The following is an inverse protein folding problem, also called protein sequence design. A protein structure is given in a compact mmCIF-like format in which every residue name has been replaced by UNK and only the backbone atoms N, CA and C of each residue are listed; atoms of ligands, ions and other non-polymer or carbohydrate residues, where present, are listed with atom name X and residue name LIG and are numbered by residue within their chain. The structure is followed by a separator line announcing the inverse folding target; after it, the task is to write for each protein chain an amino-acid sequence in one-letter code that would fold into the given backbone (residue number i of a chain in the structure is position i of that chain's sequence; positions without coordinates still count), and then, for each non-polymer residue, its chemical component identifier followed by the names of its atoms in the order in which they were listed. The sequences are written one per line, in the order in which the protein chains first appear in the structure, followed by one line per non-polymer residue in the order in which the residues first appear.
data_IF_072855943965
#
_entry.id   IF_072855943965
#
_cell.length_a   1.000
_cell.length_b   1.000
_cell.length_c   1.000
_cell.angle_alpha   90.00
_cell.angle_beta   90.00
_cell.angle_gamma   90.00
#
_symmetry.space_group_name_H-M   'P 1'
#
loop_
_entity.id
_entity.type
_entity.pdbx_description
1 polymer ?
#
# COMPACT_ATOMS: atom_id res chain seq x y z
N UNK A 1 3.55 -0.94 -17.77
CA UNK A 1 3.85 -2.04 -18.22
C UNK A 1 4.29 -2.62 -18.93
N UNK A 2 3.60 -1.97 -20.74
CA UNK A 2 4.05 -2.60 -21.96
C UNK A 2 5.34 -1.87 -22.05
N UNK A 3 6.13 -0.95 -21.18
CA UNK A 3 6.98 -0.11 -21.86
C UNK A 3 8.08 -0.76 -21.09
N UNK A 4 8.24 -1.47 -20.08
CA UNK A 4 8.88 -1.99 -19.24
C UNK A 4 9.05 -3.61 -20.07
N UNK A 5 8.83 -3.85 -20.95
CA UNK A 5 8.67 -5.10 -21.62
C UNK A 5 9.77 -4.88 -23.25
N UNK A 6 9.49 -3.65 -23.56
CA UNK A 6 10.74 -2.68 -24.66
C UNK A 6 12.06 -3.29 -24.91
N UNK A 7 13.16 -3.24 -23.54
CA UNK A 7 14.21 -3.43 -23.28
C UNK A 7 14.32 -5.48 -23.63
N UNK A 8 13.46 -5.82 -23.41
CA UNK A 8 13.38 -7.33 -23.46
C UNK A 8 13.69 -8.23 -24.96
N UNK A 9 12.49 -7.07 -25.71
CA UNK A 9 12.44 -7.19 -27.34
C UNK A 9 13.70 -6.44 -28.01
N UNK A 10 13.80 -5.14 -28.00
CA UNK A 10 14.91 -4.38 -28.69
C UNK A 10 16.46 -4.62 -28.54
N UNK A 11 16.45 -5.12 -27.04
CA UNK A 11 18.34 -5.46 -27.07
C UNK A 11 18.83 -6.63 -27.75
N UNK A 12 17.83 -7.82 -27.54
CA UNK A 12 18.40 -8.99 -28.45
C UNK A 12 17.89 -8.19 -30.26
N UNK A 13 17.32 -7.45 -30.27
CA UNK A 13 17.09 -7.26 -31.66
C UNK A 13 18.13 -6.38 -32.26
N UNK A 14 18.70 -5.56 -31.69
CA UNK A 14 19.93 -4.90 -31.87
C UNK A 14 21.31 -5.21 -31.48
N UNK A 15 21.12 -6.73 -31.22
CA UNK A 15 22.61 -7.52 -31.09
C UNK A 15 23.52 -6.81 -29.81
N UNK A 16 22.52 -6.13 -28.77
CA UNK A 16 23.29 -5.46 -28.02
C UNK A 16 23.80 -6.74 -26.66
N UNK A 17 22.32 -7.72 -26.82
CA UNK A 17 22.90 -8.77 -25.48
C UNK A 17 21.61 -9.58 -25.98
N UNK A 18 22.64 -10.79 -25.49
CA UNK A 18 21.34 -12.45 -25.86
C UNK A 18 20.23 -12.22 -24.91
N UNK A 19 19.06 -13.00 -25.72
CA UNK A 19 17.86 -12.93 -25.21
C UNK A 19 17.39 -13.37 -23.76
N UNK A 20 18.27 -14.82 -23.80
CA UNK A 20 18.73 -15.44 -22.74
C UNK A 20 19.33 -14.17 -21.55
N UNK A 21 20.03 -13.82 -21.32
CA UNK A 21 20.52 -12.73 -20.36
C UNK A 21 19.66 -11.25 -20.19
N UNK A 22 19.27 -10.99 -21.33
CA UNK A 22 17.77 -9.92 -20.98
C UNK A 22 16.68 -10.52 -20.33
N UNK A 23 16.14 -11.81 -20.46
CA UNK A 23 15.46 -12.36 -19.93
C UNK A 23 15.34 -12.46 -18.45
N UNK A 24 16.70 -12.93 -18.17
CA UNK A 24 16.92 -13.18 -16.48
C UNK A 24 16.85 -12.14 -15.73
N UNK A 25 17.04 -10.62 -16.12
CA UNK A 25 16.80 -9.66 -15.95
C UNK A 25 15.37 -9.40 -14.89
N UNK A 26 14.43 -9.72 -15.25
CA UNK A 26 13.60 -10.06 -15.46
C UNK A 26 12.88 -11.11 -14.14
N UNK A 27 13.75 -11.74 -14.15
CA UNK A 27 13.24 -13.19 -12.83
C UNK A 27 13.97 -12.49 -11.61
N UNK A 28 13.82 -12.30 -10.70
CA UNK A 28 14.54 -11.91 -9.45
C UNK A 28 13.37 -12.10 -8.35
N UNK A 29 14.27 -13.13 -7.13
CA UNK A 29 13.19 -13.31 -5.60
C UNK A 29 12.71 -12.25 -5.13
N UNK A 30 12.91 -11.03 -5.54
CA UNK A 30 12.07 -9.96 -4.88
C UNK A 30 10.76 -9.76 -5.91
N UNK A 31 11.09 -10.51 -7.19
CA UNK A 31 9.60 -10.28 -8.01
C UNK A 31 8.92 -11.17 -7.03
N UNK A 32 9.04 -12.99 -7.16
CA UNK A 32 8.56 -13.74 -6.06
C UNK A 32 7.92 -13.00 -4.84
N UNK A 33 8.53 -12.59 -4.06
CA UNK A 33 7.90 -11.68 -3.15
C UNK A 33 6.90 -10.98 -3.40
N UNK A 34 7.18 -10.21 -4.38
CA UNK A 34 6.18 -9.38 -4.70
C UNK A 34 4.61 -10.54 -5.13
N UNK A 35 4.83 -11.28 -5.94
CA UNK A 35 3.88 -12.04 -6.30
C UNK A 35 3.05 -12.69 -4.63
N UNK A 36 3.93 -13.13 -3.99
CA UNK A 36 3.43 -13.75 -2.61
C UNK A 36 2.59 -12.83 -2.13
N UNK A 37 3.12 -11.29 -1.39
CA UNK A 37 2.36 -10.98 -0.78
C UNK A 37 1.21 -10.47 -1.42
N UNK A 38 1.17 -10.39 -3.00
CA UNK A 38 -0.35 -9.91 -4.24
C UNK A 38 -1.18 -11.54 -3.76
N UNK A 39 -0.91 -12.56 -3.47
CA UNK A 39 -1.70 -13.76 -3.18
C UNK A 39 -2.07 -13.79 -2.04
N UNK A 40 -1.60 -13.05 -0.98
CA UNK A 40 -1.99 -13.14 0.49
C UNK A 40 -2.96 -11.73 0.31
N UNK A 41 -2.66 -11.11 -0.15
CA UNK A 41 -3.48 -9.63 -0.22
C UNK A 41 -5.04 -9.66 -1.11
N UNK A 42 -4.64 -10.42 -1.90
CA UNK A 42 -5.89 -10.76 -2.92
C UNK A 42 -6.96 -12.67 -1.77
N UNK A 43 -6.15 -13.41 -1.47
CA UNK A 43 -7.04 -14.33 -0.37
C UNK A 43 -7.60 -13.07 0.78
N UNK A 44 -6.83 -11.99 1.31
CA UNK A 44 -7.48 -11.36 2.18
C UNK A 44 -8.82 -10.35 1.71
N UNK A 45 -8.72 -9.93 0.54
CA UNK A 45 -10.09 -9.49 -0.26
C UNK A 45 -11.35 -10.53 -0.49
N UNK A 46 -10.79 -11.70 -0.93
CA UNK A 46 -11.54 -12.72 -1.31
C UNK A 46 -12.81 -12.85 0.14
N UNK A 47 -12.00 -13.03 1.12
CA UNK A 47 -12.62 -13.44 2.68
C UNK A 47 -13.50 -12.37 2.86
N UNK A 48 -13.22 -11.15 2.35
CA UNK A 48 -13.69 -9.58 2.80
C UNK A 48 -13.13 -9.42 4.36
N UNK A 49 -11.51 -10.41 4.81
CA UNK A 49 -11.31 -9.67 6.12
C UNK A 49 -10.62 -8.31 6.23
N UNK A 50 -9.95 -7.98 5.36
CA UNK A 50 -9.51 -6.41 5.06
C UNK A 50 -10.88 -5.51 5.63
N UNK A 51 -12.23 -5.97 5.14
CA UNK A 51 -13.42 -4.57 5.19
C UNK A 51 -13.88 -5.34 6.89
N UNK A 52 -13.98 -6.53 7.56
CA UNK A 52 -13.88 -6.90 8.84
C UNK A 52 -12.76 -6.54 9.91
N UNK A 53 -11.78 -5.96 9.33
CA UNK A 53 -10.31 -5.47 10.54
C UNK A 53 -10.64 -4.04 10.28
N UNK A 54 -10.94 -3.34 9.17
CA UNK A 54 -11.48 -1.90 9.03
C UNK A 54 -12.05 -1.48 9.96
N UNK A 55 -13.29 -1.91 9.63
CA UNK A 55 -14.85 -1.90 10.92
C UNK A 55 -14.72 -2.48 12.41
N UNK A 56 -13.66 -3.71 12.34
CA UNK A 56 -13.13 -3.77 13.81
C UNK A 56 -12.72 -2.23 14.47
N UNK A 57 -11.56 -1.79 13.91
CA UNK A 57 -11.05 -0.50 14.10
C UNK A 57 -11.56 0.63 14.11
N UNK A 58 -12.27 0.84 13.36
CA UNK A 58 -13.53 2.12 13.81
C UNK A 58 -14.08 1.99 14.72
N UNK A 59 -14.48 0.72 14.82
CA UNK A 59 -15.21 0.45 16.17
C UNK A 59 -14.79 0.95 17.66
N UNK A 60 -13.41 0.55 17.20
CA UNK A 60 -12.82 0.35 19.09
C UNK A 60 -12.34 1.72 19.35
N UNK A 61 -12.47 2.63 18.42
CA UNK A 61 -11.62 3.92 18.41
C UNK A 61 -12.60 4.83 18.96
N UNK A 62 -14.26 4.97 18.94
CA UNK A 62 -14.79 5.45 19.50
C UNK A 62 -15.21 6.34 18.56
N UNK A 63 -16.05 7.34 19.18
CA UNK A 63 -17.60 8.14 18.65
C UNK A 63 -17.31 9.88 18.22
N UNK A 64 -15.90 10.20 18.88
CA UNK A 64 -15.85 11.69 18.56
C UNK A 64 -15.04 11.68 16.83
N UNK A 65 -15.58 13.04 16.36
CA UNK A 65 -14.94 13.19 15.07
C UNK A 65 -13.38 13.36 15.13
N UNK A 66 -13.06 13.31 15.97
CA UNK A 66 -10.86 13.12 15.87
C UNK A 66 -11.03 12.37 15.84
N UNK A 67 -11.18 11.32 16.77
CA UNK A 67 -10.98 10.14 16.67
C UNK A 67 -11.67 9.07 15.95
N UNK A 68 -12.84 9.51 14.96
CA UNK A 68 -12.61 9.29 13.98
C UNK A 68 -12.32 9.55 12.93
N UNK A 69 -11.37 10.61 12.29
CA UNK A 69 -10.63 10.76 11.54
C UNK A 69 -8.95 9.50 11.65
N UNK A 70 -8.81 9.92 13.01
CA UNK A 70 -7.64 8.81 13.07
C UNK A 70 -8.16 7.45 13.20
N UNK A 71 -9.08 6.87 13.42
CA UNK A 71 -9.40 5.20 13.46
C UNK A 71 -9.14 5.42 11.75
N UNK A 72 -9.98 6.00 10.66
CA UNK A 72 -9.50 5.89 9.40
C UNK A 72 -8.07 6.06 8.88
N UNK A 73 -7.47 6.82 9.43
CA UNK A 73 -6.15 7.30 8.75
C UNK A 73 -5.11 5.67 9.22
N UNK A 74 -5.63 5.37 11.05
CA UNK A 74 -5.11 4.20 11.36
C UNK A 74 -5.02 2.35 10.75
N UNK A 75 -6.50 2.52 10.44
CA UNK A 75 -7.48 1.73 9.77
C UNK A 75 -7.01 1.19 8.03
N UNK A 76 -6.79 2.33 7.19
CA UNK A 76 -5.96 2.82 6.03
C UNK A 76 -4.61 2.65 5.72
N UNK A 77 -3.91 2.93 6.97
CA UNK A 77 -2.55 2.91 7.14
C UNK A 77 -2.21 1.20 7.31
N UNK A 78 -3.02 0.40 7.62
CA UNK A 78 -3.07 -0.63 8.17
C UNK A 78 -3.06 -1.81 7.06
N UNK A 79 -4.44 -1.85 6.54
CA UNK A 79 -4.03 -1.96 5.31
C UNK A 79 -3.42 -2.16 3.93
N UNK A 80 -2.97 -0.69 3.86
CA UNK A 80 -2.19 -0.27 3.03
C UNK A 80 -0.63 -1.00 3.17
N UNK A 81 -0.56 -1.48 4.12
CA UNK A 81 1.01 -2.31 4.54
C UNK A 81 0.59 -3.54 4.03
N UNK A 82 -0.63 -3.92 3.72
CA UNK A 82 -0.65 -5.32 3.22
C UNK A 82 -1.17 -5.37 1.62
N UNK A 83 -2.20 -4.42 1.36
CA UNK A 83 -2.72 -3.77 -0.02
C UNK A 83 -2.30 -3.15 -0.74
N UNK A 84 -2.24 -2.94 -2.11
CA UNK A 84 -2.00 -1.99 -2.60
C UNK A 84 -2.52 -0.51 -1.93
N UNK A 85 -2.17 0.39 -2.55
CA UNK A 85 -2.45 2.12 -1.70
C UNK A 85 -3.83 2.71 -2.29
N UNK A 86 -3.57 2.28 -3.73
CA UNK A 86 -4.89 2.61 -4.52
C UNK A 86 -6.17 1.42 -4.10
N UNK A 87 -5.93 0.83 -3.92
CA UNK A 87 -6.80 -0.88 -3.74
C UNK A 87 -8.02 -0.06 -2.76
N UNK A 88 -6.86 0.07 -1.37
CA UNK A 88 -7.16 0.50 0.29
C UNK A 88 -7.63 1.59 0.28
N UNK A 89 -7.50 2.60 -0.73
CA UNK A 89 -8.12 4.23 -0.51
C UNK A 89 -9.81 3.83 -1.38
N UNK A 90 -9.78 2.85 -2.78
CA UNK A 90 -11.13 3.20 -3.35
C UNK A 90 -12.23 1.91 -2.51
N UNK A 91 -11.47 0.46 -1.02
CA UNK A 91 -12.10 -0.05 -0.19
C UNK A 91 -12.82 1.09 0.56
N UNK A 92 -11.99 1.79 1.29
CA UNK A 92 -12.13 2.86 2.61
C UNK A 92 -12.83 4.05 1.81
N UNK A 93 -12.72 4.45 0.95
CA UNK A 93 -13.93 5.47 0.57
C UNK A 93 -15.07 5.02 0.81
N UNK A 94 -16.20 4.42 0.39
CA UNK A 94 -17.53 3.66 0.51
C UNK A 94 -18.06 3.68 2.03
N UNK A 95 -16.92 3.32 2.76
CA UNK A 95 -16.97 3.36 4.43
C UNK A 95 -16.99 4.63 4.80
N UNK A 96 -15.95 5.40 4.64
CA UNK A 96 -16.15 6.87 4.85
C UNK A 96 -17.05 7.82 4.64
N UNK A 97 -17.72 7.61 3.44
CA UNK A 97 -18.57 8.56 2.93
C UNK A 97 -20.33 7.34 3.91
N UNK A 98 -20.03 6.82 3.85
CA UNK A 98 -21.29 5.91 4.83
C UNK A 98 -21.52 7.07 5.84
N UNK A 99 -20.15 7.01 6.70
CA UNK A 99 -19.98 7.79 8.31
C UNK A 99 -20.34 9.27 7.81
N UNK A 100 -19.98 9.91 6.40
CA UNK A 100 -20.43 11.46 6.47
C UNK A 100 -21.18 11.60 5.63
N UNK A 101 -22.35 10.64 5.34
CA UNK A 101 -23.50 10.55 5.52
C UNK A 101 -24.71 10.77 6.49
N UNK A 102 -23.89 10.17 7.96
CA UNK A 102 -24.35 9.90 9.25
C UNK A 102 -23.93 11.13 10.19
N UNK A 103 -22.67 11.92 9.73
CA UNK A 103 -22.32 12.89 10.20
C UNK A 103 -23.11 14.23 9.49
N UNK A 104 -23.36 14.46 8.67
CA UNK A 104 -24.24 15.24 8.15
C UNK A 104 -25.54 15.25 7.90
N UNK A 105 -26.05 14.09 8.25
CA UNK A 105 -27.63 14.23 8.65
C UNK A 105 -27.83 14.70 10.12
N UNK A 106 -27.03 14.62 10.87
CA UNK A 106 -27.26 14.64 12.47
C UNK A 106 -27.14 16.24 13.15
N UNK A 107 -25.78 16.69 11.71
CA UNK A 107 -24.84 18.02 12.35
C UNK A 107 -25.18 19.28 10.76
N UNK A 108 -25.48 18.66 10.24
CA UNK A 108 -26.26 19.55 8.64
C UNK A 108 -24.89 19.68 7.95
N UNK A 109 -24.67 19.36 6.52
CA UNK A 109 -23.74 19.87 5.09
C UNK A 109 -22.18 20.83 5.87
N UNK A 110 -22.66 22.02 6.49
CA UNK A 110 -21.97 22.87 6.17
C UNK A 110 -21.53 22.95 7.49
N UNK A 111 -21.64 22.62 8.52
CA UNK A 111 -20.89 22.42 9.78
C UNK A 111 -19.92 20.90 9.69
N UNK A 112 -20.81 20.12 8.79
CA UNK A 112 -19.64 18.90 8.98
C UNK A 112 -18.42 18.89 7.75
N UNK A 113 -18.68 19.79 7.12
CA UNK A 113 -17.71 20.13 5.94
C UNK A 113 -16.39 19.65 6.09
N UNK A 114 -15.54 20.21 6.99
CA UNK A 114 -14.36 20.04 7.76
C UNK A 114 -13.71 18.79 8.01
N UNK A 115 -14.69 18.13 9.04
CA UNK A 115 -14.81 16.87 9.13
C UNK A 115 -14.44 15.21 8.48
N UNK A 116 -15.55 15.77 7.19
CA UNK A 116 -15.57 15.35 6.00
C UNK A 116 -14.40 15.73 5.14
N UNK A 117 -13.75 16.46 5.11
CA UNK A 117 -12.49 17.04 4.26
C UNK A 117 -11.29 16.07 4.78
N UNK A 118 -11.32 16.39 6.11
CA UNK A 118 -10.22 15.95 6.86
C UNK A 118 -10.07 14.27 7.20
N UNK A 119 -11.68 13.52 6.78
CA UNK A 119 -11.72 12.54 6.79
C UNK A 119 -11.26 11.62 5.52
N UNK A 120 -11.65 11.81 4.45
CA UNK A 120 -10.98 11.71 3.35
C UNK A 120 -9.64 11.76 2.59
N UNK A 121 -8.84 13.20 3.36
CA UNK A 121 -7.32 13.55 3.13
C UNK A 121 -6.84 12.66 3.76
N UNK A 122 -7.41 12.24 5.39
CA UNK A 122 -6.94 11.30 6.35
C UNK A 122 -7.14 9.44 5.61
N UNK A 123 -8.06 9.48 5.28
CA UNK A 123 -8.06 8.22 4.12
C UNK A 123 -6.85 8.22 2.91
N UNK A 124 -6.46 8.91 2.63
CA UNK A 124 -5.36 9.04 1.25
C UNK A 124 -4.22 9.23 1.96
N UNK A 125 -3.83 10.07 3.26
CA UNK A 125 -2.84 10.19 4.04
C UNK A 125 -2.15 8.96 4.17
N UNK A 126 -3.17 8.08 4.98
CA UNK A 126 -2.86 7.16 5.57
C UNK A 126 -2.64 5.84 4.72
N UNK A 127 -3.67 5.60 3.48
CA UNK A 127 -3.07 4.79 2.40
C UNK A 127 -1.70 5.00 2.01
N UNK A 128 -1.25 6.55 1.65
CA UNK A 128 -0.02 6.45 1.46
C UNK A 128 1.19 6.12 2.42
N UNK A 129 1.15 7.19 3.85
CA UNK A 129 1.96 6.30 4.76
C UNK A 129 2.08 4.92 4.99
N UNK A 130 0.98 3.85 4.97
CA UNK A 130 1.14 2.62 5.55
C UNK A 130 1.93 1.83 4.34
N UNK A 131 1.60 2.53 3.22
CA UNK A 131 2.24 1.62 2.13
C UNK A 131 3.94 1.65 2.09
N UNK A 132 4.47 2.62 2.83
CA UNK A 132 5.79 2.44 3.06
C UNK A 132 6.35 1.81 4.31
N UNK A 133 5.40 1.15 5.08
CA UNK A 133 5.50 0.19 6.28
C UNK A 133 6.40 -1.12 6.31
N UNK A 134 6.06 -1.68 4.96
CA UNK A 134 6.57 -3.20 4.28
C UNK A 134 7.05 -3.38 3.44
N UNK A 135 7.51 -3.65 2.56
CA UNK A 135 8.34 -3.82 1.69
C UNK A 135 6.99 -4.25 0.22
N UNK A 136 5.60 -4.66 0.62
CA UNK A 136 5.07 -5.11 0.06
C UNK A 136 3.48 -4.13 -0.53
N UNK A 137 3.46 -2.94 0.63
CA UNK A 137 2.79 -2.07 0.55
C UNK A 137 2.78 -1.15 -0.75
N UNK A 138 4.40 -0.96 -1.10
CA UNK A 138 4.20 -0.06 -2.41
C UNK A 138 5.35 -0.93 -3.80
N UNK A 139 5.28 -0.82 -4.88
CA UNK A 139 6.53 -1.46 -5.84
C UNK A 139 7.27 -0.92 -5.46
N UNK A 140 7.33 0.77 -5.20
CA UNK A 140 9.06 1.56 -4.94
C UNK A 140 9.68 0.73 -3.65
N UNK A 141 9.07 0.29 -2.92
CA UNK A 141 10.17 -0.24 -1.45
C UNK A 141 10.85 -1.61 -2.26
N UNK A 142 10.34 -1.97 -3.41
CA UNK A 142 10.93 -3.82 -4.28
C UNK A 142 11.87 -3.10 -4.90
N UNK A 143 11.26 -2.15 -5.59
CA UNK A 143 12.42 -1.13 -6.82
C UNK A 143 13.60 -0.85 -5.74
N UNK A 144 13.30 -0.16 -4.60
CA UNK A 144 14.35 0.15 -3.65
C UNK A 144 15.29 -0.75 -3.18
N UNK A 145 14.86 -2.01 -3.21
CA UNK A 145 15.67 -3.57 -2.52
C UNK A 145 16.22 -3.59 -3.15
N UNK A 146 16.31 -3.76 -4.86
CA UNK A 146 16.38 -4.14 -6.19
C UNK A 146 17.77 -3.36 -6.11
N UNK A 147 17.45 -2.42 -6.12
CA UNK A 147 18.64 -1.53 -6.86
C UNK A 147 20.13 -1.52 -5.95
N UNK A 148 19.17 -1.78 -4.58
CA UNK A 148 20.27 -1.30 -3.41
C UNK A 148 21.06 -2.42 -3.91
N UNK A 149 20.47 -3.68 -4.10
CA UNK A 149 21.48 -5.32 -4.11
C UNK A 149 22.04 -5.07 -5.13
N UNK A 150 21.88 -4.44 -6.54
CA UNK A 150 22.61 -4.55 -7.65
C UNK A 150 23.81 -3.37 -7.50
N UNK A 151 23.29 -2.29 -6.39
CA UNK A 151 24.95 -1.62 -6.44
C UNK A 151 25.46 -1.66 -5.88
N UNK A 152 24.85 -1.93 -4.59
CA UNK A 152 26.03 -2.96 -3.34
C UNK A 152 25.85 -4.35 -3.03
N UNK A 153 26.63 -5.09 -3.88
CA UNK A 153 26.59 -6.42 -3.96
C UNK A 153 27.71 -6.94 -2.84
N UNK A 154 28.06 -6.01 -1.90
CA UNK A 154 29.25 -6.59 -1.03
C UNK A 154 28.42 -6.68 0.40
N UNK A 155 26.81 -5.85 0.18
CA UNK A 155 26.23 -5.27 1.45
C UNK A 155 24.81 -6.69 1.65
N UNK A 156 24.78 -7.14 3.42
CA UNK A 156 23.45 -7.54 3.29
C UNK A 156 22.13 -7.51 2.49
N UNK A 157 21.68 -8.61 2.34
CA UNK A 157 20.05 -8.00 1.37
C UNK A 157 19.62 -7.71 2.54
N UNK A 158 18.78 -6.77 2.16
CA UNK A 158 17.47 -5.87 2.89
C UNK A 158 16.29 -7.22 2.97
N UNK A 159 16.38 -8.07 4.03
CA UNK A 159 15.09 -8.69 4.17
C UNK A 159 13.80 -8.65 4.11
N UNK A 160 12.81 -8.89 4.54
CA UNK A 160 11.31 -8.35 4.69
C UNK A 160 10.99 -7.73 6.10
N UNK A 161 11.79 -8.71 6.96
CA UNK A 161 11.82 -7.92 8.62
C UNK A 161 12.73 -7.10 9.13
N UNK A 162 13.86 -7.08 8.44
CA UNK A 162 14.48 -5.56 8.41
C UNK A 162 13.92 -4.42 8.15
N UNK A 163 12.92 -4.28 6.43
CA UNK A 163 12.11 -3.39 6.01
C UNK A 163 11.32 -2.86 7.52
N UNK A 164 10.98 -3.94 7.42
CA UNK A 164 9.63 -3.41 9.04
C UNK A 164 9.94 -3.42 10.36
N UNK A 165 10.84 -3.54 10.76
CA UNK A 165 11.55 -2.55 11.61
C UNK A 165 12.37 -1.00 11.35
N UNK A 166 12.13 -0.64 10.37
CA UNK A 166 12.53 0.75 9.79
C UNK A 166 11.39 1.33 9.32
N UNK A 167 10.55 0.72 8.32
CA UNK A 167 9.90 1.30 7.95
C UNK A 167 7.91 1.27 8.71
N UNK A 168 7.96 0.37 9.87
CA UNK A 168 6.88 -0.06 10.63
C UNK A 168 7.13 1.58 11.56
N UNK A 169 8.49 1.67 12.36
CA UNK A 169 8.35 3.22 13.11
C UNK A 169 8.37 4.57 12.57
N UNK A 170 9.25 4.21 10.49
CA UNK A 170 8.96 5.94 10.26
C UNK A 170 7.54 6.14 9.88
N UNK A 171 6.46 4.86 9.61
CA UNK A 171 5.16 4.95 8.82
C UNK A 171 4.39 5.35 10.24
N UNK A 172 4.55 5.70 11.75
CA UNK A 172 3.75 5.63 12.77
C UNK A 172 4.19 6.73 13.68
N UNK A 173 5.57 7.83 13.39
CA UNK A 173 5.89 9.11 13.90
C UNK A 173 5.69 9.88 12.54
#
# INVERSE_FOLDING_TARGET
AVTALIPLVTLPLFHILPGADAASSYVSSIVFLFIGGFLIALSMQRWNLHRRIALTIIYAIGKRADLMVLGFMAASAFLSMWISNTATAVMMLPIGLAIVSKIEEEFGEFKSHRVTLALMLGIAYGCSIGGVSTLVGTPTNLAFVRIFQETFPEAPPIAFGQWLIIGLPYSAT
#
